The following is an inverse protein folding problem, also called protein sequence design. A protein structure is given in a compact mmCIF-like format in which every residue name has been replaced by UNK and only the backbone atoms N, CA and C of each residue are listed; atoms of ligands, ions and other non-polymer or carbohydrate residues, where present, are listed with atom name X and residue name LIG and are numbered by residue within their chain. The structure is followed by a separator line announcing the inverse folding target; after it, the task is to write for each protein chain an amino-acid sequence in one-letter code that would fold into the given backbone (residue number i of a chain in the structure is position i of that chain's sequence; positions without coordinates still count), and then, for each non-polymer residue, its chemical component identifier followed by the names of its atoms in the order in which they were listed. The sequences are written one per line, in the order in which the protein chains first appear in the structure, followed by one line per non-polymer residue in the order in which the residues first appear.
data_IF_332959921483
#
_entry.id   IF_332959921483
#
_cell.length_a   1.000
_cell.length_b   1.000
_cell.length_c   1.000
_cell.angle_alpha   90.00
_cell.angle_beta   90.00
_cell.angle_gamma   90.00
#
_symmetry.space_group_name_H-M   'P 1'
#
loop_
_entity.id
_entity.type
_entity.pdbx_description
1 polymer ?
#
# COMPACT_ATOMS: atom_id res chain seq x y z
N UNK A 1 -0.56 -5.80 18.71
CA UNK A 1 -0.95 -7.36 17.87
C UNK A 1 -0.40 -6.74 16.18
N UNK A 2 0.68 -7.54 15.70
CA UNK A 2 1.07 -7.51 14.25
C UNK A 2 0.26 -8.51 13.43
N UNK A 3 -0.25 -7.47 12.33
CA UNK A 3 -0.87 -8.11 11.32
C UNK A 3 0.31 -8.34 9.88
N UNK A 4 -0.02 -9.50 9.17
CA UNK A 4 0.52 -9.32 7.80
C UNK A 4 -0.65 -9.35 6.43
N UNK A 5 0.09 -8.77 5.24
CA UNK A 5 -1.00 -9.35 4.30
C UNK A 5 0.06 -10.41 3.52
N UNK A 6 -0.12 -11.26 3.18
CA UNK A 6 0.91 -12.16 2.28
C UNK A 6 -0.06 -12.39 0.87
N UNK A 7 1.05 -11.62 0.11
CA UNK A 7 0.77 -11.54 -1.30
C UNK A 7 1.88 -12.60 -2.27
N UNK A 8 1.24 -13.23 -3.41
CA UNK A 8 1.90 -14.43 -3.87
C UNK A 8 2.30 -13.62 -5.58
N UNK A 9 3.52 -13.67 -5.91
CA UNK A 9 2.99 -12.83 -7.23
C UNK A 9 4.12 -13.94 -7.92
N UNK A 10 3.61 -14.32 -9.24
CA UNK A 10 4.20 -14.97 -10.31
C UNK A 10 4.55 -14.32 -11.45
N UNK A 11 5.46 -14.23 -11.49
CA UNK A 11 6.41 -13.36 -12.74
C UNK A 11 6.30 -14.70 -13.99
N UNK A 12 6.38 -14.10 -15.56
CA UNK A 12 6.24 -14.60 -16.22
C UNK A 12 7.37 -15.51 -16.92
N UNK A 13 8.42 -15.66 -16.36
CA UNK A 13 9.53 -16.75 -16.04
C UNK A 13 9.45 -18.02 -15.60
N UNK A 14 7.85 -17.81 -15.09
CA UNK A 14 7.56 -19.10 -13.91
C UNK A 14 8.15 -18.56 -12.05
N UNK A 15 8.72 -17.73 -11.80
CA UNK A 15 9.61 -17.56 -11.11
C UNK A 15 8.54 -16.90 -9.86
N UNK A 16 7.77 -17.59 -8.57
CA UNK A 16 7.34 -16.90 -7.73
C UNK A 16 7.48 -16.51 -6.37
N UNK A 17 7.27 -15.68 -6.28
CA UNK A 17 7.72 -14.03 -5.41
C UNK A 17 6.63 -14.38 -4.19
N UNK A 18 7.03 -14.35 -2.79
CA UNK A 18 6.07 -14.03 -1.59
C UNK A 18 6.46 -12.69 -1.12
N UNK A 19 5.51 -12.03 -1.01
CA UNK A 19 5.84 -10.73 -0.32
C UNK A 19 4.79 -10.48 0.94
N UNK A 20 5.65 -10.20 2.11
CA UNK A 20 5.22 -9.64 3.31
C UNK A 20 5.30 -8.97 3.65
N UNK A 21 3.63 -8.02 3.33
CA UNK A 21 3.73 -6.50 3.85
C UNK A 21 3.25 -6.78 5.49
N UNK A 22 3.90 -6.06 6.43
CA UNK A 22 3.58 -5.85 7.99
C UNK A 22 2.16 -5.07 7.94
N UNK A 23 1.02 -5.23 8.58
CA UNK A 23 0.66 -4.29 9.24
C UNK A 23 0.79 -3.61 10.36
N UNK A 24 0.77 -2.89 10.84
CA UNK A 24 1.06 -2.37 12.22
C UNK A 24 -0.46 -2.27 13.20
N UNK A 25 -0.82 -1.48 14.20
CA UNK A 25 -2.33 -1.48 14.79
C UNK A 25 -2.95 -0.26 14.01
N UNK A 26 -2.22 0.99 13.67
CA UNK A 26 -2.80 1.79 13.01
C UNK A 26 -3.41 1.61 11.70
N UNK A 27 -2.93 0.80 10.99
CA UNK A 27 -3.10 -0.27 10.07
C UNK A 27 -4.17 -0.25 9.61
N UNK A 28 -4.21 -1.66 10.69
CA UNK A 28 -5.25 -2.39 11.58
C UNK A 28 -6.43 -1.33 11.98
N UNK A 29 -6.55 -0.85 12.62
CA UNK A 29 -7.47 0.47 12.99
C UNK A 29 -8.47 0.79 11.83
N UNK A 30 -7.45 1.45 10.99
CA UNK A 30 -7.61 1.89 9.49
C UNK A 30 -9.11 0.41 8.97
N UNK A 31 -9.07 -0.12 9.14
CA UNK A 31 -9.66 -1.76 8.12
C UNK A 31 -10.99 -1.23 9.14
N UNK A 32 -10.71 -1.89 10.44
CA UNK A 32 -11.99 -2.01 11.59
C UNK A 32 -12.76 -0.75 11.21
N UNK A 33 -12.29 0.68 11.26
CA UNK A 33 -12.92 1.80 11.34
C UNK A 33 -14.10 1.93 9.84
N UNK A 34 -13.57 1.32 8.57
CA UNK A 34 -13.97 1.40 7.12
C UNK A 34 -15.20 0.35 7.52
N UNK A 35 -15.46 -0.80 8.72
CA UNK A 35 -17.01 -1.24 8.64
C UNK A 35 -17.21 -2.52 7.74
N UNK A 36 -17.15 -3.72 8.17
CA UNK A 36 -17.28 -5.05 7.40
C UNK A 36 -18.97 -5.16 6.60
N UNK A 37 -19.80 -3.58 6.38
CA UNK A 37 -21.11 -3.71 6.08
C UNK A 37 -20.74 -3.32 4.70
N UNK A 38 -19.78 -2.96 4.20
CA UNK A 38 -19.67 -2.03 3.10
C UNK A 38 -19.17 -2.73 1.75
N UNK A 39 -19.45 -2.80 0.88
CA UNK A 39 -19.44 -3.92 -0.26
C UNK A 39 -17.78 -3.27 -1.02
N UNK A 40 -17.27 -2.59 -0.03
CA UNK A 40 -15.78 -1.87 -1.12
C UNK A 40 -14.83 -2.96 -0.65
N UNK A 41 -13.64 -2.14 -1.52
CA UNK A 41 -12.39 -3.10 -0.96
C UNK A 41 -11.32 -2.22 0.03
N UNK A 42 -10.46 -3.74 0.57
CA UNK A 42 -9.46 -3.33 1.59
C UNK A 42 -8.61 -1.71 1.32
N UNK A 43 -8.83 -1.98 -0.41
CA UNK A 43 -7.35 -0.75 -0.94
C UNK A 43 -8.73 0.52 -0.90
N UNK A 44 -9.84 0.65 -1.69
CA UNK A 44 -10.07 1.28 -2.01
C UNK A 44 -11.23 2.35 -1.40
N UNK A 45 -11.60 3.10 -1.01
CA UNK A 45 -13.01 3.66 -0.46
C UNK A 45 -14.02 3.91 -1.25
N UNK A 46 -15.32 4.74 -0.92
CA UNK A 46 -16.31 4.51 -1.81
C UNK A 46 -16.29 5.64 -2.70
N UNK A 47 -15.27 5.98 -2.92
CA UNK A 47 -15.15 7.33 -3.28
C UNK A 47 -13.92 7.20 -4.40
N UNK A 48 -13.46 5.82 -4.34
CA UNK A 48 -12.48 5.04 -5.82
C UNK A 48 -10.90 5.57 -5.11
N UNK A 49 -10.66 5.96 -3.97
CA UNK A 49 -9.48 6.79 -3.69
C UNK A 49 -8.65 5.17 -2.95
N UNK A 50 -7.26 5.79 -2.81
CA UNK A 50 -6.97 4.76 -2.31
C UNK A 50 -7.08 4.83 -0.23
N UNK A 51 -7.45 3.45 0.42
CA UNK A 51 -7.66 3.92 2.07
C UNK A 51 -5.91 3.76 2.26
N UNK A 52 -5.51 4.25 3.36
CA UNK A 52 -4.28 3.87 3.97
C UNK A 52 -3.84 2.41 4.09
N UNK A 53 -4.49 1.43 4.23
CA UNK A 53 -3.81 0.27 3.56
C UNK A 53 -3.38 0.12 2.31
N UNK A 54 -4.69 0.44 1.39
CA UNK A 54 -4.34 0.51 -0.20
C UNK A 54 -3.23 1.28 -0.62
N UNK A 55 -3.06 2.60 0.05
CA UNK A 55 -1.61 3.41 -0.40
C UNK A 55 -0.19 2.89 0.50
N UNK A 56 -0.44 1.98 1.39
CA UNK A 56 0.64 1.54 2.31
C UNK A 56 1.12 0.40 1.40
N UNK A 57 0.36 -0.72 1.19
CA UNK A 57 0.98 -1.98 0.42
C UNK A 57 0.93 -1.28 -1.19
N UNK A 58 0.70 -0.36 -1.86
CA UNK A 58 1.16 0.50 -3.05
C UNK A 58 2.42 0.67 -2.82
N UNK A 59 2.88 1.02 -1.94
CA UNK A 59 4.20 1.69 -1.65
C UNK A 59 5.12 0.86 -1.56
N UNK A 60 4.89 -0.36 -0.79
CA UNK A 60 5.65 -1.53 -0.49
C UNK A 60 5.74 -2.25 -1.55
N UNK A 61 5.12 -2.51 -2.18
CA UNK A 61 4.91 -3.06 -3.49
C UNK A 61 6.17 -2.29 -5.05
N UNK A 62 6.23 -0.98 -4.47
CA UNK A 62 7.04 -0.30 -5.12
C UNK A 62 8.54 -0.39 -4.70
N UNK A 63 8.40 -0.13 -3.30
CA UNK A 63 9.97 -0.20 -3.12
C UNK A 63 10.53 -2.00 -3.27
N UNK A 64 9.54 -2.93 -3.32
CA UNK A 64 9.97 -4.04 -3.57
C UNK A 64 10.29 -4.50 -5.20
N UNK A 65 10.11 -3.63 -5.87
CA UNK A 65 10.08 -3.59 -7.53
C UNK A 65 9.31 -4.56 -7.94
N UNK A 66 7.90 -4.59 -7.59
CA UNK A 66 6.54 -5.31 -8.13
C UNK A 66 6.49 -4.62 -9.59
N UNK A 67 6.16 -5.06 -10.66
CA UNK A 67 5.21 -4.60 -11.92
C UNK A 67 4.81 -3.51 -11.64
N UNK A 68 4.65 -2.28 -11.80
CA UNK A 68 3.55 -1.81 -11.63
C UNK A 68 1.75 -2.05 -12.06
N UNK A 69 1.95 -2.33 -13.65
CA UNK A 69 0.45 -2.97 -13.98
C UNK A 69 0.26 -4.44 -13.00
N UNK A 70 0.93 -4.98 -12.36
CA UNK A 70 0.19 -6.41 -11.09
C UNK A 70 0.16 -5.25 -10.04
N UNK A 71 0.65 -3.92 -9.45
CA UNK A 71 0.32 -3.46 -8.38
C UNK A 71 -0.77 -2.78 -8.92
N UNK A 72 -1.54 -2.05 -9.67
CA UNK A 72 -2.42 -1.52 -10.40
C UNK A 72 -3.78 -1.97 -10.58
N UNK A 73 -3.56 -3.51 -11.21
CA UNK A 73 -4.49 -4.22 -11.38
C UNK A 73 -5.15 -5.06 -9.75
N UNK A 74 -4.01 -4.85 -8.78
CA UNK A 74 -4.46 -5.51 -7.50
C UNK A 74 -4.81 -4.68 -6.66
N UNK A 75 -4.38 -3.73 -6.70
CA UNK A 75 -5.15 -2.19 -6.08
C UNK A 75 -6.31 -1.78 -6.86
N UNK A 76 -6.80 -2.15 -8.11
CA UNK A 76 -8.25 -1.18 -9.08
C UNK A 76 -7.73 -0.27 -9.14
N UNK A 77 -6.90 0.42 -9.60
CA UNK A 77 -6.31 1.82 -9.50
C UNK A 77 -5.92 2.12 -11.47
N UNK A 78 -5.93 3.39 -11.37
CA UNK A 78 -5.07 3.55 -13.10
C UNK A 78 -3.58 3.97 -12.65
N UNK A 79 -2.44 3.39 -13.37
CA UNK A 79 -1.13 3.90 -13.32
C UNK A 79 -0.77 5.36 -12.67
N UNK A 80 -1.37 6.35 -13.17
CA UNK A 80 -1.69 7.39 -12.41
C UNK A 80 -1.67 8.01 -11.24
N UNK A 81 -2.33 6.87 -10.42
CA UNK A 81 -2.30 7.32 -9.10
C UNK A 81 -0.98 6.66 -8.54
N UNK A 82 -0.96 5.27 -9.12
CA UNK A 82 0.50 4.71 -8.85
C UNK A 82 2.18 5.96 -8.82
N UNK A 83 2.02 6.48 -9.94
CA UNK A 83 3.13 7.42 -10.28
C UNK A 83 2.94 8.84 -9.05
N UNK A 84 1.72 8.72 -8.88
CA UNK A 84 1.51 9.85 -7.87
C UNK A 84 2.32 9.49 -6.61
N UNK A 85 1.80 8.23 -6.12
CA UNK A 85 2.59 7.53 -5.02
C UNK A 85 3.94 7.18 -5.28
N UNK A 86 4.93 6.95 -5.66
CA UNK A 86 5.80 7.08 -6.55
C UNK A 86 6.56 8.10 -6.09
N UNK A 87 5.87 9.77 -6.74
CA UNK A 87 6.83 10.74 -6.37
C UNK A 87 6.37 11.32 -5.13
N UNK A 88 5.74 10.90 -4.49
CA UNK A 88 5.00 11.44 -2.76
C UNK A 88 6.28 10.96 -1.83
N UNK A 89 6.35 9.22 -2.75
CA UNK A 89 7.91 8.66 -1.79
C UNK A 89 9.20 9.38 -2.06
N UNK A 90 9.19 9.83 -3.54
CA UNK A 90 10.67 10.17 -3.90
C UNK A 90 10.49 11.67 -2.70
N UNK A 91 10.01 12.60 -2.75
CA UNK A 91 9.72 13.90 -1.88
C UNK A 91 9.75 13.56 -0.76
N UNK A 92 9.50 12.37 -0.19
CA UNK A 92 9.87 12.17 1.59
C UNK A 92 11.31 11.03 1.72
N UNK A 93 11.83 10.97 0.52
CA UNK A 93 13.02 10.03 0.42
C UNK A 93 14.54 10.59 0.59
N UNK A 94 14.51 11.42 1.84
CA UNK A 94 15.76 12.23 2.21
C UNK A 94 16.51 10.98 3.18
N UNK A 95 15.82 10.08 3.88
CA UNK A 95 16.54 9.12 4.17
C UNK A 95 16.34 7.68 3.45
N UNK A 96 18.17 6.59 4.15
CA UNK A 96 18.39 5.53 3.36
C UNK A 96 17.48 4.19 3.76
N UNK A 97 17.53 3.02 3.04
CA UNK A 97 16.40 2.21 3.50
C UNK A 97 16.95 1.12 4.79
N UNK A 98 16.58 1.47 5.93
CA UNK A 98 16.62 0.80 6.81
C UNK A 98 15.39 0.57 7.46
N UNK A 99 15.55 -0.14 8.67
CA UNK A 99 14.01 -0.39 9.25
C UNK A 99 12.85 1.12 9.49
N UNK A 100 13.62 2.23 9.42
CA UNK A 100 13.05 3.79 9.13
C UNK A 100 12.37 4.03 7.72
N UNK A 101 12.31 2.96 6.84
CA UNK A 101 11.77 2.67 5.60
C UNK A 101 10.47 2.58 5.48
N UNK A 102 10.28 1.29 6.45
CA UNK A 102 8.72 0.87 6.81
C UNK A 102 7.84 2.21 7.12
N UNK A 103 8.28 2.71 8.45
CA UNK A 103 8.09 3.53 9.44
C UNK A 103 7.05 4.91 8.36
N UNK A 104 8.48 4.96 7.44
CA UNK A 104 8.15 6.64 6.64
C UNK A 104 7.27 5.84 5.34
N UNK A 105 7.06 4.89 4.98
CA UNK A 105 5.77 4.08 3.87
C UNK A 105 4.23 4.74 4.78
N UNK A 106 4.75 4.01 6.48
CA UNK A 106 3.69 4.15 6.96
C UNK A 106 2.99 5.36 6.94
N UNK A 107 3.84 6.52 7.26
CA UNK A 107 3.52 7.48 8.18
C UNK A 107 2.98 8.83 6.19
N UNK A 108 3.55 8.04 5.40
CA UNK A 108 3.04 8.84 3.92
C UNK A 108 1.49 8.29 3.54
N UNK A 109 1.22 6.83 3.79
CA UNK A 109 0.19 6.30 3.99
C UNK A 109 -0.83 6.60 4.69
N UNK A 110 -0.62 7.13 5.96
CA UNK A 110 -1.69 7.64 6.96
C UNK A 110 -1.85 9.30 6.62
N UNK A 111 -0.74 10.18 5.84
CA UNK A 111 -0.95 11.54 6.37
C UNK A 111 -1.78 11.26 4.85
N UNK A 112 -2.41 10.54 4.04
CA UNK A 112 -3.49 10.16 2.35
C UNK A 112 -4.97 11.07 3.44
N UNK A 113 -5.28 10.45 4.70
CA UNK A 113 -6.69 10.70 5.46
C UNK A 113 -6.85 11.93 6.41
N UNK A 114 -5.48 12.49 6.53
CA UNK A 114 -5.69 14.03 7.42
C UNK A 114 -6.17 15.25 6.30
N UNK A 115 -7.51 14.95 6.08
CA UNK A 115 -8.17 16.76 5.92
C UNK A 115 -9.30 16.87 6.58
N UNK A 116 -9.23 17.80 7.68
CA UNK A 116 -10.03 18.86 8.13
C UNK A 116 -11.20 17.91 9.06
#
# INVERSE_FOLDING_TARGET
MQGYVLYIFFGMNGACRYLRVPLDESLIATIQAAGCDSGFSLYRDPGGRLTSVGRFIGLVCLEQAIPPAAICHELGVPERILNRLRREREACAGHPPDASAFESLRMLALKGEIKA
#
